data_IF_770240510455
#
_entry.id   IF_770240510455
#
_cell.length_a   1.000
_cell.length_b   1.000
_cell.length_c   1.000
_cell.angle_alpha   90.00
_cell.angle_beta   90.00
_cell.angle_gamma   90.00
#
_symmetry.space_group_name_H-M   'P 1'
#
loop_
_entity.id
_entity.type
_entity.pdbx_description
1 polymer ?
#
# COMPACT_ATOMS: atom_id res chain seq x y z
N UNK A 1 -9.97 -17.26 0.86
CA UNK A 1 -10.95 -16.13 1.09
C UNK A 1 -10.25 -14.72 1.34
N UNK A 2 -10.48 -13.85 0.42
CA UNK A 2 -10.22 -12.57 0.76
C UNK A 2 -11.14 -11.58 1.51
N UNK A 3 -10.35 -11.24 2.56
CA UNK A 3 -11.11 -10.50 3.94
C UNK A 3 -11.60 -9.10 3.44
N UNK A 4 -10.57 -8.50 2.16
CA UNK A 4 -10.57 -6.96 1.14
C UNK A 4 -11.95 -6.80 0.29
N UNK A 5 -12.81 -6.41 0.40
CA UNK A 5 -13.12 -5.76 -0.75
C UNK A 5 -12.40 -5.24 -2.02
N UNK A 6 -13.08 -5.89 -2.91
CA UNK A 6 -11.80 -4.74 -4.29
C UNK A 6 -12.40 -4.03 -4.85
N UNK A 7 -13.86 -3.65 -4.54
CA UNK A 7 -14.20 -2.50 -4.66
C UNK A 7 -14.18 -0.95 -3.51
N UNK A 8 -13.86 -1.54 -2.51
CA UNK A 8 -13.26 -0.68 -1.62
C UNK A 8 -11.97 0.65 -1.41
N UNK A 9 -11.90 1.50 -1.38
CA UNK A 9 -10.51 2.18 -0.89
C UNK A 9 -10.20 2.17 -0.12
N UNK A 10 -8.57 1.67 -0.14
CA UNK A 10 -7.96 1.62 1.37
C UNK A 10 -7.32 3.61 1.63
N UNK A 11 -7.32 3.84 2.97
CA UNK A 11 -6.94 5.15 2.94
C UNK A 11 -5.60 4.74 4.11
N UNK A 12 -4.97 6.04 4.13
CA UNK A 12 -3.38 5.91 5.11
C UNK A 12 -4.18 6.73 5.96
N UNK A 13 -4.09 5.75 8.06
CA UNK A 13 -4.35 6.58 9.04
C UNK A 13 -3.43 7.47 9.04
N UNK A 14 -4.34 8.83 9.41
CA UNK A 14 -3.56 10.09 10.04
C UNK A 14 -2.88 10.21 10.77
N UNK A 15 -2.10 9.13 11.55
CA UNK A 15 -1.06 9.04 12.42
C UNK A 15 0.30 8.68 11.90
N UNK A 16 0.34 7.92 10.82
CA UNK A 16 1.25 7.87 9.59
C UNK A 16 1.43 8.83 8.43
N UNK A 17 2.88 9.08 8.16
CA UNK A 17 3.44 9.95 6.98
C UNK A 17 4.08 8.86 5.98
N UNK A 18 3.44 8.78 4.38
CA UNK A 18 4.22 8.07 3.91
C UNK A 18 5.12 9.23 3.12
N UNK A 19 6.35 8.84 3.18
CA UNK A 19 7.14 9.80 2.32
C UNK A 19 8.29 8.72 1.74
N UNK A 20 9.32 9.52 0.78
CA UNK A 20 10.46 9.04 -0.03
C UNK A 20 11.69 9.47 1.25
N UNK A 21 12.54 8.45 1.58
CA UNK A 21 13.99 9.05 2.71
C UNK A 21 15.08 9.17 2.11
N UNK A 22 14.98 9.87 1.51
CA UNK A 22 16.75 9.74 0.84
C UNK A 22 17.92 9.24 1.68
N UNK A 23 18.16 9.47 2.81
CA UNK A 23 18.93 8.83 3.30
C UNK A 23 19.10 7.36 3.59
N UNK A 24 17.81 6.84 3.55
CA UNK A 24 17.66 5.19 3.79
C UNK A 24 17.66 4.90 2.22
N UNK A 25 17.44 5.78 0.94
CA UNK A 25 16.89 5.55 -0.18
C UNK A 25 16.02 4.49 -0.15
N UNK A 26 14.60 4.51 0.27
CA UNK A 26 13.07 3.91 0.48
C UNK A 26 12.18 4.68 0.72
N UNK A 27 10.98 4.30 0.71
CA UNK A 27 9.80 5.09 0.95
C UNK A 27 9.86 4.47 2.77
N UNK A 28 8.91 5.10 3.56
CA UNK A 28 9.11 4.73 5.22
C UNK A 28 7.68 5.30 5.41
N UNK A 29 7.20 4.59 6.56
CA UNK A 29 6.06 5.20 6.81
C UNK A 29 6.81 5.65 8.23
N UNK A 30 5.91 7.15 8.32
CA UNK A 30 6.97 7.85 10.05
C UNK A 30 5.38 7.81 10.91
N UNK A 31 5.86 7.77 11.96
CA UNK A 31 4.79 8.06 12.99
C UNK A 31 5.35 8.01 14.40
N UNK A 32 4.59 8.53 15.55
CA UNK A 32 5.50 9.43 16.18
C UNK A 32 6.31 8.14 17.24
N UNK A 33 5.90 6.74 17.16
CA UNK A 33 7.34 6.11 17.82
C UNK A 33 8.20 5.65 17.15
N UNK A 34 8.41 6.04 16.09
CA UNK A 34 9.39 5.89 14.72
C UNK A 34 9.26 5.58 13.41
N UNK A 35 9.60 4.74 13.00
CA UNK A 35 9.73 4.61 11.45
C UNK A 35 9.63 3.10 10.52
N UNK A 36 8.90 3.32 9.92
CA UNK A 36 8.70 1.78 8.93
C UNK A 36 9.27 1.85 7.61
N UNK A 37 10.45 1.14 7.48
CA UNK A 37 11.26 0.84 6.23
C UNK A 37 10.05 0.18 5.16
N UNK A 38 9.42 0.57 4.10
CA UNK A 38 9.37 -0.50 2.85
C UNK A 38 9.91 -0.78 1.58
N UNK A 39 9.97 -1.58 1.30
CA UNK A 39 10.64 -2.53 0.25
C UNK A 39 10.11 -1.61 -0.80
N UNK A 40 10.65 -2.34 -1.73
CA UNK A 40 10.33 -2.01 -3.69
C UNK A 40 8.76 -1.68 -3.57
N UNK A 41 8.82 -2.83 -3.26
CA UNK A 41 7.67 -3.78 -3.40
C UNK A 41 5.73 -2.85 -2.93
N UNK A 42 6.22 -2.55 -1.68
CA UNK A 42 5.18 -2.32 -0.47
C UNK A 42 5.26 -0.92 -0.85
N UNK A 43 6.40 -0.04 -1.45
CA UNK A 43 6.21 1.37 -1.54
C UNK A 43 5.91 1.96 -2.97
N UNK A 44 5.38 0.69 -4.11
CA UNK A 44 5.00 0.94 -4.99
C UNK A 44 3.37 0.87 -5.12
N UNK A 45 3.10 0.25 -4.02
CA UNK A 45 1.52 -0.04 -3.52
C UNK A 45 0.96 0.78 -2.71
N UNK A 46 2.07 1.59 -2.20
CA UNK A 46 1.53 2.86 -0.93
C UNK A 46 1.35 3.97 -2.04
N UNK A 47 2.40 4.36 -3.27
CA UNK A 47 1.49 5.21 -3.47
C UNK A 47 0.70 5.61 -4.38
N UNK A 48 -0.29 4.27 -4.42
CA UNK A 48 -1.68 3.97 -5.51
C UNK A 48 -2.85 4.64 -4.57
N UNK A 49 -2.03 4.47 -2.72
CA UNK A 49 -3.32 4.60 -2.20
C UNK A 49 -3.37 5.94 -1.32
N UNK A 50 -4.81 6.57 -2.15
CA UNK A 50 -5.36 7.67 -1.87
C UNK A 50 -6.52 8.37 -1.71
N UNK A 51 -6.92 7.01 -1.03
CA UNK A 51 -8.03 7.12 -0.54
C UNK A 51 -9.39 6.91 -1.43
N UNK A 52 -9.44 7.18 -2.50
CA UNK A 52 -10.41 6.80 -3.74
C UNK A 52 -9.88 5.76 -4.72
N UNK A 53 -8.72 5.11 -5.19
CA UNK A 53 -8.33 4.30 -5.66
C UNK A 53 -8.98 2.55 -5.16
N UNK A 54 -9.68 1.90 -5.15
CA UNK A 54 -10.41 0.80 -4.72
C UNK A 54 -8.87 -0.24 -4.82
N UNK A 55 -8.88 -1.40 -3.71
CA UNK A 55 -7.92 -2.29 -4.49
C UNK A 55 -7.59 -2.84 -5.91
N UNK A 56 -8.76 -3.40 -6.15
CA UNK A 56 -8.99 -3.46 -7.95
C UNK A 56 -7.89 -2.69 -8.51
N UNK A 57 -8.31 -1.39 -8.50
CA UNK A 57 -7.85 -0.21 -9.28
C UNK A 57 -6.33 -0.17 -9.05
N UNK A 58 -5.79 -0.31 -7.96
CA UNK A 58 -4.48 -0.45 -7.21
C UNK A 58 -3.71 -1.51 -8.56
N UNK A 59 -4.25 -2.81 -7.70
CA UNK A 59 -3.85 -3.79 -8.60
C UNK A 59 -3.93 -3.68 -10.40
N UNK A 60 -5.23 -2.96 -10.66
CA UNK A 60 -4.99 -2.71 -12.45
C UNK A 60 -3.43 -2.11 -12.57
N UNK A 61 -3.22 -0.69 -11.99
CA UNK A 61 -2.63 0.40 -12.46
C UNK A 61 -1.21 -0.52 -11.61
N UNK A 62 -1.51 -1.71 -11.08
CA UNK A 62 0.55 -2.02 -11.09
C UNK A 62 0.51 -3.26 -12.02
N UNK A 63 -0.35 -3.67 -12.86
CA UNK A 63 -0.47 -4.27 -13.83
C UNK A 63 -0.24 -3.71 -15.12
N UNK A 64 -0.62 -2.21 -15.37
CA UNK A 64 0.16 -1.57 -16.00
C UNK A 64 1.45 -0.72 -16.25
N UNK A 65 1.88 -1.28 -15.04
CA UNK A 65 3.59 -0.36 -14.75
C UNK A 65 4.21 -1.01 -15.09
N UNK A 66 3.61 -2.48 -14.35
CA UNK A 66 4.54 -3.49 -14.59
C UNK A 66 4.42 -4.81 -15.64
N UNK A 67 3.75 -4.66 -16.15
CA UNK A 67 3.14 -5.59 -17.41
C UNK A 67 3.60 -6.79 -17.22
N UNK A 68 5.25 -7.03 -17.25
CA UNK A 68 6.10 -8.41 -17.01
C UNK A 68 6.20 -9.10 -15.57
N UNK A 69 5.48 -8.36 -15.02
CA UNK A 69 5.41 -9.15 -13.83
C UNK A 69 4.42 -10.29 -13.22
N UNK A 70 3.40 -10.38 -14.15
CA UNK A 70 2.46 -11.63 -13.79
C UNK A 70 1.63 -10.82 -13.01
N UNK A 71 0.67 -11.95 -12.44
CA UNK A 71 -0.36 -11.43 -11.30
C UNK A 71 -0.02 -11.20 -10.12
N UNK A 72 -0.25 -9.18 -10.02
CA UNK A 72 -0.24 -9.29 -8.60
C UNK A 72 -1.30 -8.82 -7.50
N UNK A 73 -1.69 -9.70 -7.83
CA UNK A 73 -3.14 -9.91 -6.91
C UNK A 73 -2.81 -9.76 -5.40
N UNK A 74 -2.54 -11.62 -5.63
CA UNK A 74 -1.87 -11.85 -4.29
C UNK A 74 -1.16 -10.69 -3.70
N UNK A 75 -0.04 -10.69 -4.00
CA UNK A 75 0.82 -9.60 -3.17
C UNK A 75 0.26 -8.70 -2.99
N UNK A 76 -0.82 -7.59 -3.84
CA UNK A 76 -1.62 -6.39 -3.28
C UNK A 76 -2.42 -7.04 -1.78
N UNK A 77 -3.21 -7.95 -2.42
CA UNK A 77 -4.15 -7.97 -1.39
C UNK A 77 -3.16 -8.76 0.01
N UNK A 78 -2.33 -9.44 -0.04
CA UNK A 78 -1.77 -9.53 1.18
C UNK A 78 -0.69 -8.44 1.89
N UNK A 79 -0.57 -7.27 1.15
CA UNK A 79 0.30 -6.28 1.67
C UNK A 79 -0.93 -5.19 2.20
N UNK A 80 -2.20 -5.14 2.03
CA UNK A 80 -3.14 -4.74 2.17
C UNK A 80 -4.01 -4.83 3.57
N UNK A 81 -3.93 -6.19 3.07
CA UNK A 81 -4.45 -7.10 4.45
C UNK A 81 -3.15 -6.85 5.92
N UNK A 82 -1.86 -7.02 5.64
CA UNK A 82 -1.25 -6.63 6.50
C UNK A 82 -0.95 -5.06 7.13
N UNK A 83 -1.08 -4.29 6.24
CA UNK A 83 -1.08 -2.63 6.74
C UNK A 83 -2.41 -2.54 7.25
N UNK A 84 -3.84 -2.94 7.10
CA UNK A 84 -4.60 -2.42 8.28
C UNK A 84 -4.64 -3.32 9.14
N UNK A 85 -3.90 -4.80 9.59
CA UNK A 85 -3.67 -5.28 10.68
C UNK A 85 -3.22 -4.41 11.48
N UNK A 86 -1.91 -3.83 10.85
CA UNK A 86 -0.58 -2.90 11.43
C UNK A 86 -1.44 -1.64 11.96
N UNK A 87 -2.50 -1.68 11.19
CA UNK A 87 -3.20 -0.03 11.58
C UNK A 87 -2.52 1.17 10.61
N UNK A 88 -1.68 0.97 9.97
CA UNK A 88 -1.11 1.48 8.88
C UNK A 88 -2.23 2.13 7.91
N UNK A 89 -3.48 1.67 7.53
CA UNK A 89 -4.40 1.74 6.54
C UNK A 89 -5.62 1.38 6.44
N UNK A 90 -6.66 2.02 6.47
CA UNK A 90 -7.95 1.32 6.74
C UNK A 90 -8.69 1.67 5.60
N UNK A 91 -10.22 0.80 5.78
CA UNK A 91 -11.02 1.07 4.47
C UNK A 91 -12.59 1.84 5.74
N UNK A 92 -12.69 2.45 4.93
CA UNK A 92 -14.64 3.22 5.75
C UNK A 92 -15.28 2.56 5.44
#
# INVERSE_FOLDING_TARGET
>A
MSILAANKAPSLNAMFRFQWEKAQNCFVLLFPEGMVKLNSAAGEIMQLIDGEKSVLQITDSLHEKFPDAGDLSTDVNEFISTAVEKKWLYFE
#
